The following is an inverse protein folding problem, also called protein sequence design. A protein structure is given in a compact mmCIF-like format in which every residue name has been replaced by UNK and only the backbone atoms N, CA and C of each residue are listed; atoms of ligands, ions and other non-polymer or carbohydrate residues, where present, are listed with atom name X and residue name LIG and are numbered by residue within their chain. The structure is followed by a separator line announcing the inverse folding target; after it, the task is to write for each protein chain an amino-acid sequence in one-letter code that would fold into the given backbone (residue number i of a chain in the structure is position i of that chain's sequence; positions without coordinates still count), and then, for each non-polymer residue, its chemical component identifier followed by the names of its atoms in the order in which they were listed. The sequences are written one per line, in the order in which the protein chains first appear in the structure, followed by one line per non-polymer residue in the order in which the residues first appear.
data_IF_334367833658
#
_entry.id   IF_334367833658
#
_cell.length_a   1.000
_cell.length_b   1.000
_cell.length_c   1.000
_cell.angle_alpha   90.00
_cell.angle_beta   90.00
_cell.angle_gamma   90.00
#
_symmetry.space_group_name_H-M   'P 1'
#
loop_
_entity.id
_entity.type
_entity.pdbx_description
1 polymer ?
#
# COMPACT_ATOMS: atom_id res chain seq x y z
N UNK A 1 0.31 -2.89 8.86
CA UNK A 1 1.90 -3.17 8.46
C UNK A 1 2.31 -4.34 9.64
N UNK A 2 3.43 -5.04 8.88
CA UNK A 2 3.32 -6.02 9.88
C UNK A 2 5.01 -5.93 9.84
N UNK A 3 5.68 -5.92 11.34
CA UNK A 3 6.98 -5.63 11.57
C UNK A 3 7.86 -6.62 11.20
N UNK A 4 8.77 -6.54 11.66
CA UNK A 4 9.86 -7.73 11.24
C UNK A 4 9.77 -9.11 12.32
N UNK A 5 8.86 -9.12 13.49
CA UNK A 5 8.51 -9.75 14.37
C UNK A 5 7.26 -10.88 14.30
N UNK A 6 6.65 -9.99 12.77
CA UNK A 6 5.55 -10.48 12.20
C UNK A 6 4.24 -9.99 13.03
N UNK A 7 4.41 -8.72 13.60
CA UNK A 7 3.33 -8.39 14.46
C UNK A 7 2.51 -7.25 13.70
N UNK A 8 0.86 -7.58 13.71
CA UNK A 8 0.09 -6.28 12.86
C UNK A 8 0.19 -4.88 13.72
N UNK A 9 0.47 -4.16 13.00
CA UNK A 9 0.99 -2.41 13.29
C UNK A 9 -0.08 -1.99 12.68
N UNK A 10 -1.09 -0.96 13.34
CA UNK A 10 -1.42 0.09 13.38
C UNK A 10 -0.72 1.40 12.94
N UNK A 11 -0.59 1.97 11.36
CA UNK A 11 0.42 2.55 10.95
C UNK A 11 -0.76 4.32 11.09
N UNK A 12 -0.09 4.72 11.75
CA UNK A 12 -1.12 6.66 11.92
C UNK A 12 0.04 7.19 10.54
N UNK A 13 -0.90 7.92 9.91
CA UNK A 13 -0.23 8.70 8.79
C UNK A 13 -1.31 9.43 7.79
N UNK A 14 -1.21 10.08 6.56
CA UNK A 14 -1.72 10.45 5.40
C UNK A 14 -1.45 9.78 4.11
N UNK A 15 -1.83 9.27 3.65
CA UNK A 15 -2.64 8.88 2.12
C UNK A 15 -2.86 9.59 1.46
N UNK A 16 -2.30 11.04 0.93
CA UNK A 16 -3.08 11.34 -0.59
C UNK A 16 -2.91 10.26 -1.80
N UNK A 17 -4.27 10.67 -2.21
CA UNK A 17 -4.18 10.20 -3.87
C UNK A 17 -4.34 11.10 -4.75
N UNK A 18 -3.87 10.35 -5.91
CA UNK A 18 -4.06 11.36 -7.16
C UNK A 18 -4.52 10.80 -7.93
N UNK A 19 -5.79 10.91 -8.09
CA UNK A 19 -7.18 10.74 -8.70
C UNK A 19 -6.28 10.92 -10.49
N UNK A 20 -5.56 11.50 -11.18
CA UNK A 20 -5.81 11.67 -12.19
C UNK A 20 -4.48 10.62 -12.84
N UNK A 21 -3.39 10.11 -11.68
CA UNK A 21 -2.22 9.28 -12.45
C UNK A 21 -3.30 7.81 -11.97
N UNK A 22 -3.85 7.27 -10.95
CA UNK A 22 -4.13 6.33 -9.94
C UNK A 22 -2.69 6.21 -9.04
N UNK A 23 -2.38 7.12 -8.39
CA UNK A 23 -1.43 6.91 -7.47
C UNK A 23 -1.56 7.38 -6.34
N UNK A 24 -0.95 6.59 -5.34
CA UNK A 24 -1.19 6.81 -4.09
C UNK A 24 0.59 6.77 -3.31
N UNK A 25 0.23 8.08 -2.39
CA UNK A 25 1.61 8.34 -1.44
C UNK A 25 1.22 7.49 -0.02
N UNK A 26 2.31 7.07 0.78
CA UNK A 26 2.10 7.05 2.06
C UNK A 26 2.98 7.36 2.11
N UNK A 27 2.50 8.42 4.07
CA UNK A 27 3.10 9.01 4.61
C UNK A 27 3.14 8.79 6.13
N UNK A 28 4.04 7.60 6.27
CA UNK A 28 4.28 6.98 8.02
C UNK A 28 4.76 7.73 9.05
N UNK A 29 4.95 8.72 8.99
CA UNK A 29 6.60 9.51 9.86
C UNK A 29 7.58 9.58 10.34
N UNK A 30 8.26 8.34 10.05
CA UNK A 30 9.50 7.97 9.59
C UNK A 30 9.53 7.68 7.96
N UNK A 31 8.71 7.69 7.23
CA UNK A 31 9.18 7.05 5.66
C UNK A 31 8.13 7.56 5.08
N UNK A 32 8.12 7.95 4.23
CA UNK A 32 7.51 8.50 2.74
C UNK A 32 7.78 7.64 1.59
N UNK A 33 6.42 7.11 1.17
CA UNK A 33 6.70 6.05 0.03
C UNK A 33 5.84 6.93 -1.28
N UNK A 34 6.27 6.92 -2.03
CA UNK A 34 5.76 7.43 -3.27
C UNK A 34 5.42 6.69 -4.76
N UNK A 35 4.32 7.38 -5.05
CA UNK A 35 4.54 6.81 -6.61
C UNK A 35 3.90 5.39 -6.63
N UNK A 36 2.81 4.99 -5.37
CA UNK A 36 2.36 3.82 -5.72
C UNK A 36 1.33 3.46 -6.49
N UNK A 37 1.58 2.61 -7.52
CA UNK A 37 -0.18 1.87 -7.77
C UNK A 37 -0.83 1.86 -7.95
N UNK A 38 -2.22 2.46 -8.09
CA UNK A 38 -3.37 1.53 -7.79
C UNK A 38 -3.87 0.76 -8.43
N UNK A 39 -4.96 -0.27 -8.82
CA UNK A 39 -5.61 -0.78 -9.68
C UNK A 39 -6.23 -2.02 -9.00
N UNK A 40 -6.82 -2.32 -9.80
CA UNK A 40 -8.41 -3.38 -9.46
C UNK A 40 -7.89 -4.59 -9.67
N UNK A 41 -8.04 -5.57 -8.98
CA UNK A 41 -7.55 -7.08 -8.94
C UNK A 41 -8.06 -7.92 -8.11
N UNK A 42 -7.45 -9.33 -8.18
CA UNK A 42 -8.44 -10.13 -7.91
C UNK A 42 -7.55 -10.77 -6.48
N UNK A 43 -8.57 -10.87 -5.19
CA UNK A 43 -7.89 -11.62 -4.07
C UNK A 43 -8.36 -12.90 -4.28
N UNK A 44 -6.91 -13.87 -4.37
CA UNK A 44 -6.91 -15.02 -4.44
C UNK A 44 -7.73 -15.77 -3.29
N UNK A 45 -7.54 -14.81 -2.14
CA UNK A 45 -7.53 -15.53 -0.67
C UNK A 45 -9.17 -15.63 -0.23
N UNK A 46 -9.79 -14.78 -1.09
CA UNK A 46 -11.52 -14.18 -0.91
C UNK A 46 -12.01 -14.53 -1.89
N UNK A 47 -11.97 -14.97 -3.16
CA UNK A 47 -12.33 -15.15 -4.62
C UNK A 47 -13.07 -13.98 -4.79
N UNK A 48 -12.88 -12.71 -4.45
CA UNK A 48 -13.31 -11.16 -5.02
C UNK A 48 -12.47 -10.33 -5.67
N UNK A 49 -13.06 -9.44 -6.24
CA UNK A 49 -12.57 -8.62 -6.82
C UNK A 49 -12.30 -7.21 -5.61
N UNK A 50 -11.18 -6.68 -5.51
CA UNK A 50 -10.25 -5.50 -4.53
C UNK A 50 -9.44 -5.05 -4.77
N UNK A 51 -9.14 -3.68 -4.04
CA UNK A 51 -7.98 -3.00 -4.66
C UNK A 51 -7.04 -3.49 -4.14
N UNK A 52 -5.55 -3.10 -5.22
CA UNK A 52 -4.53 -3.57 -4.88
C UNK A 52 -3.57 -2.41 -5.03
N UNK A 53 -2.32 -1.99 -4.53
CA UNK A 53 -1.33 -1.34 -4.67
C UNK A 53 0.20 -1.80 -4.73
N UNK A 54 1.07 -0.96 -5.64
CA UNK A 54 2.15 -1.89 -5.48
C UNK A 54 3.18 -1.01 -5.84
N UNK A 55 4.41 -0.57 -5.67
CA UNK A 55 5.57 0.03 -5.79
C UNK A 55 6.65 -0.08 -4.97
N UNK A 56 7.70 0.67 -5.12
CA UNK A 56 8.44 0.83 -4.33
C UNK A 56 9.25 2.16 -3.48
N UNK A 57 9.86 1.82 -2.27
CA UNK A 57 10.44 2.58 -1.66
C UNK A 57 11.65 3.45 -2.15
N UNK A 58 11.90 4.38 -1.67
CA UNK A 58 13.30 5.01 -1.78
C UNK A 58 14.59 4.16 -1.86
N UNK A 59 14.79 3.12 -0.99
CA UNK A 59 15.57 1.99 -0.94
C UNK A 59 14.91 1.22 -2.17
N UNK A 60 14.49 0.91 -2.66
CA UNK A 60 14.11 0.51 -3.71
C UNK A 60 13.26 -1.14 -3.11
N UNK A 61 12.84 -1.49 -1.81
CA UNK A 61 12.45 -2.28 -1.50
C UNK A 61 10.79 -2.48 -2.13
N UNK A 62 10.18 -3.72 -2.10
CA UNK A 62 8.87 -3.25 -3.12
C UNK A 62 7.84 -3.62 -1.45
N UNK A 63 7.02 -2.82 -2.01
CA UNK A 63 5.37 -2.19 -1.14
C UNK A 63 4.37 -2.66 -1.69
N UNK A 64 3.46 -3.84 -1.23
CA UNK A 64 1.89 -4.22 -1.91
C UNK A 64 1.19 -3.92 -0.55
N UNK A 65 0.26 -3.71 -1.14
CA UNK A 65 -1.02 -3.72 -0.39
C UNK A 65 -2.20 -4.05 -1.14
N UNK A 66 -3.43 -4.81 -0.40
CA UNK A 66 -4.28 -5.30 -0.92
C UNK A 66 -5.70 -4.40 0.59
N UNK A 67 -6.58 -3.85 -0.01
CA UNK A 67 -7.80 -3.64 1.07
C UNK A 67 -8.73 -4.58 1.29
N UNK A 68 -8.46 -4.50 2.84
CA UNK A 68 -9.25 -5.02 3.44
C UNK A 68 -10.97 -5.05 3.48
N UNK A 69 -11.89 -5.90 3.58
CA UNK A 69 -12.86 -5.15 3.94
C UNK A 69 -13.24 -5.73 5.79
#
# INVERSE_FOLDING_TARGET
MVDVEGKFVLASGKWPFLTENYLLMLDLGTEKIENLIIFAGHDWENETETILFTGLDSRGRSVWGKRIE
#
